data_IF_257399477721
#
_entry.id   IF_257399477721
#
_cell.length_a   1.000
_cell.length_b   1.000
_cell.length_c   1.000
_cell.angle_alpha   90.00
_cell.angle_beta   90.00
_cell.angle_gamma   90.00
#
_symmetry.space_group_name_H-M   'P 1'
#
loop_
_entity.id
_entity.type
_entity.pdbx_description
1 polymer ?
#
# COMPACT_ATOMS: atom_id res chain seq x y z
N UNK A 1 0.20 -53.65 -16.88
CA UNK A 1 -0.31 -53.66 -15.98
C UNK A 1 0.05 -52.26 -14.76
N UNK A 2 -0.52 -51.86 -14.36
CA UNK A 2 -0.51 -51.22 -13.10
C UNK A 2 0.79 -49.63 -13.10
N UNK A 3 0.40 -48.89 -12.71
CA UNK A 3 1.27 -47.88 -12.26
C UNK A 3 0.13 -47.51 -11.28
N UNK A 4 1.01 -47.37 -9.82
CA UNK A 4 -0.27 -47.10 -8.52
C UNK A 4 -0.75 -46.10 -8.32
N UNK A 5 -2.21 -46.13 -8.58
CA UNK A 5 -3.40 -44.99 -7.87
C UNK A 5 -2.88 -45.08 -6.55
N UNK A 6 -2.62 -43.83 -6.24
CA UNK A 6 -2.78 -43.44 -4.35
C UNK A 6 -2.45 -41.96 -4.27
N UNK A 7 -2.51 -41.08 -4.21
CA UNK A 7 -2.93 -39.99 -3.12
C UNK A 7 -4.30 -39.44 -3.60
N UNK A 8 -5.48 -39.74 -2.50
CA UNK A 8 -6.63 -38.98 -2.28
C UNK A 8 -7.38 -37.53 -3.52
N UNK A 9 -8.44 -38.50 -4.34
CA UNK A 9 -9.61 -37.52 -4.64
C UNK A 9 -9.99 -37.53 -3.38
N UNK A 10 -10.12 -37.12 -2.58
CA UNK A 10 -11.03 -36.65 -1.49
C UNK A 10 -11.65 -35.13 -1.66
N UNK A 11 -13.22 -35.49 -2.48
CA UNK A 11 -13.88 -34.40 -2.49
C UNK A 11 -14.26 -34.26 -0.86
N UNK A 12 -14.20 -32.90 -0.54
CA UNK A 12 -14.21 -32.39 1.33
C UNK A 12 -15.96 -31.91 1.16
N UNK A 13 -16.37 -32.21 2.01
CA UNK A 13 -17.71 -31.69 2.38
C UNK A 13 -17.94 -29.84 2.76
N UNK A 14 -18.31 -29.08 2.93
CA UNK A 14 -18.90 -27.94 3.39
C UNK A 14 -17.61 -28.06 5.03
N UNK A 15 -18.19 -28.96 5.91
CA UNK A 15 -17.81 -29.41 7.24
C UNK A 15 -16.37 -29.19 6.94
N UNK A 16 -15.85 -30.21 5.98
CA UNK A 16 -14.21 -30.46 6.55
C UNK A 16 -14.05 -29.37 5.99
N UNK A 17 -14.56 -28.91 4.59
CA UNK A 17 -13.74 -27.54 4.44
C UNK A 17 -13.66 -25.99 5.52
N UNK A 18 -14.60 -26.01 6.21
CA UNK A 18 -14.75 -25.14 7.04
C UNK A 18 -13.81 -25.20 8.19
N UNK A 19 -13.47 -26.89 8.78
CA UNK A 19 -12.44 -27.09 9.47
C UNK A 19 -11.09 -26.92 8.75
N UNK A 20 -11.39 -26.92 7.62
CA UNK A 20 -9.74 -27.43 7.24
C UNK A 20 -9.18 -25.95 6.82
N UNK A 21 -9.94 -24.79 6.68
CA UNK A 21 -9.84 -23.20 6.36
C UNK A 21 -9.63 -22.60 7.95
N UNK A 22 -10.16 -23.16 8.75
CA UNK A 22 -10.36 -22.90 10.20
C UNK A 22 -11.12 -21.45 9.88
N UNK A 23 -12.32 -22.16 9.33
CA UNK A 23 -13.34 -20.89 9.31
C UNK A 23 -14.60 -21.06 9.75
N UNK A 24 -15.69 -20.45 9.94
CA UNK A 24 -17.60 -20.49 10.30
C UNK A 24 -17.55 -21.00 8.68
N UNK A 25 -18.64 -21.99 9.06
CA UNK A 25 -19.67 -22.54 7.74
C UNK A 25 -20.00 -21.92 6.84
N UNK A 26 -20.64 -20.82 8.01
CA UNK A 26 -21.74 -19.47 6.72
C UNK A 26 -20.42 -18.61 5.91
N UNK A 27 -19.54 -18.38 6.78
CA UNK A 27 -18.32 -17.75 5.85
C UNK A 27 -18.15 -18.63 4.58
N UNK A 28 -17.80 -19.77 5.04
CA UNK A 28 -17.61 -20.98 3.75
C UNK A 28 -18.25 -20.48 2.66
N UNK A 29 -19.84 -21.15 3.18
CA UNK A 29 -20.86 -20.98 2.37
C UNK A 29 -21.41 -19.57 1.73
N UNK A 30 -21.02 -18.39 1.93
CA UNK A 30 -20.93 -17.36 1.77
C UNK A 30 -20.03 -17.04 0.20
N UNK A 31 -19.13 -17.83 0.91
CA UNK A 31 -17.62 -17.33 -0.26
C UNK A 31 -17.78 -18.42 -1.50
N UNK A 32 -18.68 -19.70 -1.55
CA UNK A 32 -18.73 -20.52 -2.29
C UNK A 32 -19.95 -20.01 -3.48
N UNK A 33 -21.10 -19.47 -2.96
CA UNK A 33 -21.89 -18.50 -3.35
C UNK A 33 -21.06 -17.64 -4.26
N UNK A 34 -20.62 -16.89 -3.67
CA UNK A 34 -20.01 -15.66 -4.35
C UNK A 34 -18.97 -16.42 -5.24
N UNK A 35 -18.53 -17.69 -5.67
CA UNK A 35 -18.07 -17.63 -6.50
C UNK A 35 -16.58 -17.46 -6.40
N UNK A 36 -16.01 -17.35 -4.50
CA UNK A 36 -14.65 -17.13 -4.56
C UNK A 36 -13.71 -18.43 -4.16
N UNK A 37 -14.25 -19.23 -4.14
CA UNK A 37 -13.51 -20.40 -3.72
C UNK A 37 -13.80 -21.52 -5.21
N UNK A 38 -12.92 -22.37 -4.98
CA UNK A 38 -13.31 -23.39 -6.25
C UNK A 38 -14.09 -24.62 -5.81
N UNK A 39 -14.88 -24.76 -6.55
CA UNK A 39 -16.37 -25.66 -6.16
C UNK A 39 -16.78 -26.27 -6.89
N UNK A 40 -17.03 -27.35 -6.44
CA UNK A 40 -17.78 -28.58 -7.78
C UNK A 40 -19.51 -29.27 -6.75
N UNK A 41 -20.03 -28.87 -7.53
CA UNK A 41 -21.65 -29.26 -6.76
C UNK A 41 -21.93 -30.79 -7.94
N UNK A 42 -22.22 -31.62 -6.25
CA UNK A 42 -22.36 -32.91 -6.98
C UNK A 42 -23.41 -33.23 -6.04
N UNK A 43 -24.90 -34.04 -6.91
CA UNK A 43 -25.88 -34.40 -6.23
C UNK A 43 -26.76 -32.58 -5.33
N UNK A 44 -26.50 -31.81 -5.66
CA UNK A 44 -26.88 -30.36 -5.01
C UNK A 44 -25.93 -30.08 -3.74
N UNK A 45 -25.23 -30.58 -3.31
CA UNK A 45 -24.27 -30.65 -2.89
C UNK A 45 -23.08 -30.13 -2.96
N UNK A 46 -22.11 -29.34 -2.21
CA UNK A 46 -21.05 -28.44 -3.15
C UNK A 46 -20.05 -29.57 -1.78
N UNK A 47 -18.69 -30.14 -2.74
CA UNK A 47 -17.56 -30.47 -2.65
C UNK A 47 -16.57 -29.90 -3.09
N UNK A 48 -15.10 -30.22 -2.77
CA UNK A 48 -13.94 -29.35 -2.64
C UNK A 48 -13.19 -30.06 -2.67
N UNK A 49 -12.40 -30.32 -4.34
CA UNK A 49 -11.00 -30.90 -4.34
C UNK A 49 -9.68 -29.96 -3.59
N UNK A 50 -9.52 -30.79 -2.22
CA UNK A 50 -8.49 -30.64 -1.72
C UNK A 50 -7.13 -29.79 -2.48
N UNK A 51 -6.83 -30.54 -3.24
CA UNK A 51 -5.54 -29.70 -4.08
C UNK A 51 -6.28 -28.63 -4.48
N UNK A 52 -7.09 -28.62 -4.75
CA UNK A 52 -7.58 -26.61 -5.36
C UNK A 52 -8.22 -25.63 -4.58
N UNK A 53 -8.06 -26.25 -3.36
CA UNK A 53 -8.38 -25.34 -2.35
C UNK A 53 -6.69 -25.09 -1.86
N UNK A 54 -5.91 -26.10 -1.76
CA UNK A 54 -4.52 -25.39 -1.60
C UNK A 54 -3.85 -24.37 -2.18
N UNK A 55 -4.29 -25.21 -3.65
CA UNK A 55 -3.76 -24.24 -4.95
C UNK A 55 -4.62 -22.10 -4.61
N UNK A 56 -5.70 -22.86 -4.19
CA UNK A 56 -6.69 -21.14 -4.25
C UNK A 56 -5.46 -20.43 -3.14
N UNK A 57 -5.70 -21.10 -1.93
CA UNK A 57 -4.88 -20.76 -0.45
C UNK A 57 -3.37 -19.92 -0.97
N UNK A 58 -2.48 -20.80 -1.83
CA UNK A 58 -1.42 -20.15 -2.40
C UNK A 58 -1.80 -19.05 -3.19
N UNK A 59 -3.12 -19.06 -4.58
CA UNK A 59 -3.25 -17.81 -5.15
C UNK A 59 -3.42 -17.03 -3.90
N UNK A 60 -4.45 -17.19 -3.02
CA UNK A 60 -4.83 -15.67 -2.63
C UNK A 60 -3.94 -15.05 -1.24
N UNK A 61 -2.49 -16.11 -0.78
CA UNK A 61 -1.54 -15.70 -0.10
C UNK A 61 -0.73 -14.57 -1.03
N UNK A 62 -0.80 -14.92 -2.35
CA UNK A 62 0.05 -14.14 -3.72
C UNK A 62 -0.45 -13.43 -4.12
N UNK A 63 -2.06 -13.10 -3.97
CA UNK A 63 -3.05 -11.94 -4.84
C UNK A 63 -3.98 -12.04 -3.96
N UNK A 64 -3.79 -10.65 -3.84
CA UNK A 64 -5.16 -9.50 -3.19
C UNK A 64 -5.55 -9.63 -1.82
N UNK A 65 -4.74 -9.20 -0.95
CA UNK A 65 -5.02 -7.83 0.02
C UNK A 65 -3.24 -7.12 0.65
N UNK A 66 -2.93 -6.81 -0.29
CA UNK A 66 -1.71 -5.58 0.35
C UNK A 66 -3.24 -4.12 -0.25
N UNK A 67 -3.92 -3.80 0.65
CA UNK A 67 -4.46 -2.95 0.44
C UNK A 67 -3.79 -1.41 -0.21
N UNK A 68 -4.70 -1.31 -1.75
CA UNK A 68 -3.71 -0.81 -2.71
C UNK A 68 -3.69 0.77 -2.46
N UNK A 69 -4.07 0.81 -1.33
CA UNK A 69 -4.17 2.37 -0.70
C UNK A 69 -3.08 2.86 -0.25
N UNK A 70 -2.04 1.44 0.68
CA UNK A 70 -1.08 1.96 1.27
C UNK A 70 0.34 1.85 0.87
N UNK A 71 0.61 1.07 -0.46
CA UNK A 71 1.61 1.30 -1.97
C UNK A 71 1.67 2.65 -1.71
N UNK A 72 3.01 2.71 -1.17
CA UNK A 72 3.53 4.27 -1.48
C UNK A 72 3.55 4.23 -3.31
N UNK A 73 2.94 5.92 -3.25
CA UNK A 73 2.98 6.28 -5.01
C UNK A 73 4.72 6.06 -5.46
N UNK A 74 4.94 5.51 -6.07
CA UNK A 74 6.49 4.91 -6.69
C UNK A 74 7.06 6.30 -7.12
N UNK A 75 6.40 7.77 -6.81
CA UNK A 75 6.65 9.22 -7.06
C UNK A 75 7.43 9.31 -6.23
N UNK A 76 6.83 9.67 -4.68
CA UNK A 76 6.87 9.77 -3.29
C UNK A 76 8.07 8.76 -2.61
N UNK A 77 7.96 7.66 -2.65
CA UNK A 77 8.92 6.54 -2.21
C UNK A 77 10.04 7.12 -2.47
N UNK A 78 11.24 7.61 -1.48
CA UNK A 78 12.66 8.80 -1.61
C UNK A 78 13.28 7.33 -1.80
N UNK A 79 14.38 7.74 -2.64
CA UNK A 79 15.63 6.45 -2.71
C UNK A 79 16.28 6.32 -1.46
N UNK A 80 16.21 7.04 -0.52
CA UNK A 80 16.86 6.58 0.68
C UNK A 80 16.51 5.36 1.35
N UNK A 81 14.84 5.07 0.92
CA UNK A 81 14.45 3.30 1.68
C UNK A 81 14.68 2.70 1.16
N UNK A 82 15.28 2.88 -0.42
CA UNK A 82 15.55 1.80 -1.31
C UNK A 82 17.31 1.55 -1.38
N UNK A 83 17.79 2.50 -1.30
CA UNK A 83 19.28 2.70 -0.96
C UNK A 83 19.82 2.35 0.09
N UNK A 84 20.38 1.99 1.12
CA UNK A 84 20.57 1.84 2.55
C UNK A 84 22.49 1.72 2.42
N UNK A 85 23.08 1.69 3.20
CA UNK A 85 24.72 2.61 2.96
C UNK A 85 25.53 1.11 2.50
N UNK A 86 25.46 -0.04 2.43
CA UNK A 86 25.41 -0.85 2.02
C UNK A 86 25.20 -1.38 0.50
N UNK A 87 24.82 -0.35 -0.30
CA UNK A 87 23.77 -0.90 -1.43
C UNK A 87 25.03 -0.55 -2.56
N UNK A 88 26.23 0.18 -2.27
CA UNK A 88 27.25 1.20 -2.92
C UNK A 88 28.18 0.01 -3.08
N UNK A 89 28.41 -0.26 -4.39
CA UNK A 89 29.63 -1.29 -4.70
C UNK A 89 30.42 -0.31 -5.75
N UNK A 90 31.43 0.33 -5.16
CA UNK A 90 32.43 1.58 -5.73
C UNK A 90 33.28 0.82 -7.28
N UNK A 91 33.87 -0.70 -6.91
CA UNK A 91 34.21 -1.25 -7.79
C UNK A 91 34.39 -2.24 -7.95
N UNK A 92 33.19 -2.21 -9.37
CA UNK A 92 32.57 -3.66 -9.69
C UNK A 92 34.13 -4.80 -10.77
N UNK A 93 34.12 -5.59 -10.25
CA UNK A 93 34.89 -6.62 -10.99
C UNK A 93 34.61 -7.17 -11.99
N UNK A 94 33.44 -7.30 -12.07
CA UNK A 94 32.36 -7.72 -13.49
C UNK A 94 33.01 -6.92 -14.85
N UNK A 95 33.33 -8.03 -15.84
CA UNK A 95 33.74 -7.37 -17.16
C UNK A 95 32.11 -7.84 -18.19
N UNK A 96 31.19 -8.28 -17.96
CA UNK A 96 30.35 -8.67 -18.67
C UNK A 96 29.32 -8.03 -17.83
N UNK A 97 27.91 -8.06 -19.13
CA UNK A 97 26.33 -8.07 -18.60
C UNK A 97 25.94 -8.96 -18.10
N UNK A 98 25.91 -10.01 -17.93
CA UNK A 98 25.75 -11.04 -17.28
C UNK A 98 26.32 -11.23 -15.76
N UNK A 99 27.73 -11.21 -15.52
CA UNK A 99 28.84 -11.03 -14.10
C UNK A 99 28.19 -9.60 -13.69
N UNK A 100 28.06 -8.74 -14.14
CA UNK A 100 27.10 -7.50 -13.68
C UNK A 100 25.92 -7.31 -12.79
N UNK A 101 25.46 -8.16 -13.25
CA UNK A 101 24.19 -8.40 -12.87
C UNK A 101 24.38 -9.83 -11.55
N UNK A 102 25.36 -10.61 -12.03
CA UNK A 102 25.10 -11.26 -10.57
C UNK A 102 26.24 -10.64 -9.13
N UNK A 103 27.02 -10.11 -9.74
CA UNK A 103 28.15 -8.87 -8.49
C UNK A 103 26.65 -8.18 -8.00
N UNK A 104 26.22 -7.17 -8.37
CA UNK A 104 25.01 -6.87 -7.98
C UNK A 104 23.53 -7.29 -7.34
N UNK A 105 23.17 -8.53 -7.49
CA UNK A 105 22.25 -9.48 -7.11
C UNK A 105 23.20 -10.13 -5.80
N UNK A 106 24.33 -10.55 -5.95
CA UNK A 106 24.98 -10.98 -4.70
C UNK A 106 25.40 -10.25 -4.04
N UNK A 107 25.32 -8.59 -3.75
CA UNK A 107 25.41 -7.84 -2.57
C UNK A 107 24.12 -7.65 -2.24
N UNK A 108 22.79 -7.79 -2.96
CA UNK A 108 21.65 -7.65 -2.33
C UNK A 108 21.43 -9.27 -1.32
N UNK A 109 21.87 -10.34 -2.05
CA UNK A 109 21.51 -11.47 -1.22
C UNK A 109 22.34 -11.67 -0.12
N UNK A 110 23.52 -11.35 0.00
CA UNK A 110 23.92 -11.31 1.00
C UNK A 110 23.74 -10.47 2.29
N UNK A 111 23.03 -8.82 2.06
CA UNK A 111 22.63 -8.82 2.75
C UNK A 111 21.45 -8.97 3.57
N UNK A 112 20.71 -9.72 2.76
CA UNK A 112 19.39 -10.63 3.17
C UNK A 112 17.96 -9.81 2.51
N UNK A 113 18.32 -9.07 1.46
CA UNK A 113 17.22 -8.28 0.71
C UNK A 113 17.05 -8.64 -0.45
N UNK A 114 17.40 -10.28 -0.85
CA UNK A 114 17.56 -11.22 -1.81
C UNK A 114 17.16 -12.41 -1.36
N UNK A 115 15.88 -13.35 -1.31
CA UNK A 115 15.87 -14.71 -0.92
C UNK A 115 16.56 -15.46 -1.76
N UNK A 116 16.07 -15.49 -3.66
CA UNK A 116 16.54 -16.10 -4.46
C UNK A 116 17.13 -15.38 -5.83
N UNK A 117 18.90 -15.68 -5.39
CA UNK A 117 20.00 -15.31 -6.19
C UNK A 117 19.63 -15.68 -7.34
N UNK A 118 19.21 -16.94 -7.73
CA UNK A 118 19.69 -17.81 -8.69
C UNK A 118 18.27 -17.00 -9.90
N UNK A 119 17.03 -17.48 -9.35
CA UNK A 119 16.06 -16.73 -9.49
C UNK A 119 16.14 -15.81 -10.11
N UNK A 120 16.50 -14.10 -9.51
CA UNK A 120 16.32 -12.96 -9.80
C UNK A 120 17.56 -13.14 -10.59
N UNK A 121 18.52 -13.28 -10.73
CA UNK A 121 19.83 -13.37 -12.17
C UNK A 121 19.19 -13.69 -13.02
N UNK A 122 18.38 -14.60 -13.33
CA UNK A 122 17.81 -15.66 -14.51
C UNK A 122 16.61 -14.50 -14.96
N UNK A 123 15.93 -13.79 -14.52
CA UNK A 123 14.64 -12.93 -14.49
C UNK A 123 15.41 -11.54 -14.96
N UNK A 124 16.17 -11.09 -14.67
CA UNK A 124 17.20 -10.22 -14.94
C UNK A 124 17.90 -9.86 -16.53
N UNK A 125 18.55 -11.47 -16.39
CA UNK A 125 19.15 -11.39 -17.77
C UNK A 125 18.11 -11.51 -18.83
N UNK A 126 17.30 -12.17 -18.52
CA UNK A 126 15.79 -12.21 -19.37
C UNK A 126 15.23 -10.90 -19.89
N UNK A 127 15.48 -10.35 -18.88
CA UNK A 127 14.83 -8.73 -19.36
C UNK A 127 15.83 -8.13 -20.12
N UNK A 128 17.11 -8.53 -19.87
CA UNK A 128 17.98 -7.24 -20.66
C UNK A 128 18.62 -8.37 -21.74
N UNK A 129 18.23 -9.10 -22.09
CA UNK A 129 18.50 -10.05 -23.54
C UNK A 129 17.05 -9.43 -24.71
N UNK A 130 16.20 -8.94 -23.84
CA UNK A 130 15.15 -8.52 -24.85
C UNK A 130 15.38 -7.17 -25.26
N UNK A 131 15.99 -6.14 -24.93
CA UNK A 131 16.73 -4.84 -24.74
C UNK A 131 17.49 -4.28 -23.69
N UNK A 132 18.48 -3.79 -24.30
CA UNK A 132 19.20 -3.14 -23.42
C UNK A 132 18.78 -2.49 -22.55
N UNK A 133 18.98 -2.26 -21.38
CA UNK A 133 18.37 -1.20 -19.99
C UNK A 133 19.40 0.12 -19.86
N UNK A 134 20.69 0.06 -20.50
CA UNK A 134 21.61 1.08 -20.36
C UNK A 134 21.22 2.28 -21.61
N UNK A 135 21.52 3.70 -21.24
CA UNK A 135 21.06 4.96 -21.45
C UNK A 135 22.22 5.44 -22.06
N UNK A 136 22.03 6.29 -22.80
CA UNK A 136 22.89 7.50 -23.06
C UNK A 136 23.79 7.57 -22.04
N UNK A 137 25.00 8.26 -21.96
CA UNK A 137 25.75 8.77 -21.10
C UNK A 137 26.64 7.58 -20.34
N UNK A 138 25.91 6.42 -20.31
CA UNK A 138 27.12 4.76 -19.73
C UNK A 138 26.16 4.79 -18.22
N UNK A 139 25.07 5.31 -18.15
CA UNK A 139 24.22 4.57 -16.81
C UNK A 139 22.87 3.55 -17.59
N UNK A 140 22.92 2.49 -16.54
CA UNK A 140 21.32 1.43 -16.94
C UNK A 140 21.06 0.92 -15.84
N UNK A 141 19.75 0.73 -15.73
CA UNK A 141 18.50 0.36 -15.39
C UNK A 141 18.04 -0.63 -15.16
N UNK A 142 19.00 -2.08 -14.03
CA UNK A 142 18.83 -3.21 -14.30
C UNK A 142 17.33 -3.50 -13.03
N UNK A 143 16.61 -4.28 -13.49
CA UNK A 143 15.25 -4.72 -13.23
C UNK A 143 14.62 -5.74 -13.98
N UNK A 144 13.89 -6.68 -12.99
CA UNK A 144 12.85 -7.76 -13.44
C UNK A 144 11.77 -7.39 -13.95
N UNK A 145 11.08 -7.86 -14.81
CA UNK A 145 9.31 -8.05 -15.57
C UNK A 145 9.08 -9.06 -14.74
N UNK A 146 9.70 -10.50 -14.12
CA UNK A 146 9.01 -11.67 -13.17
C UNK A 146 8.41 -10.54 -11.96
N UNK A 147 7.04 -11.09 -11.97
CA UNK A 147 6.74 -10.95 -10.38
C UNK A 147 7.11 -11.30 -9.65
N UNK A 148 7.46 -10.66 -8.58
CA UNK A 148 7.75 -11.25 -6.97
C UNK A 148 7.57 -11.78 -6.73
N UNK A 149 7.45 -13.82 -5.82
CA UNK A 149 6.29 -14.41 -5.75
C UNK A 149 7.11 -14.77 -4.33
N UNK A 150 7.58 -13.52 -3.79
CA UNK A 150 8.26 -13.89 -2.19
C UNK A 150 9.69 -13.95 -2.31
N UNK A 151 10.23 -14.06 -3.14
CA UNK A 151 11.98 -13.99 -3.64
C UNK A 151 12.92 -12.41 -2.84
N UNK A 152 12.11 -11.50 -3.16
CA UNK A 152 12.55 -10.62 -2.48
C UNK A 152 11.98 -10.08 -1.18
N UNK A 153 13.15 -9.99 -0.35
CA UNK A 153 12.78 -10.01 1.10
C UNK A 153 12.65 -8.59 1.34
N UNK A 154 13.29 -7.49 1.08
CA UNK A 154 12.72 -5.91 0.89
C UNK A 154 13.16 -5.28 0.07
N UNK A 155 12.68 -4.29 -0.70
CA UNK A 155 12.75 -3.30 -1.86
C UNK A 155 13.99 -2.78 -1.46
N UNK A 156 14.67 -2.58 -2.52
CA UNK A 156 16.36 -2.21 -2.82
C UNK A 156 16.60 -1.56 -4.24
N UNK A 157 17.35 -0.66 -4.01
CA UNK A 157 18.62 -0.44 -5.42
C UNK A 157 20.02 -0.37 -4.70
N UNK A 158 20.49 -1.55 -5.75
CA UNK A 158 21.83 -1.76 -5.37
C UNK A 158 22.33 -0.89 -6.89
N UNK A 159 23.88 -0.05 -5.99
CA UNK A 159 24.63 0.89 -7.50
C UNK A 159 25.81 0.08 -7.47
N UNK A 160 26.47 -0.24 -8.48
CA UNK A 160 27.79 -0.77 -8.81
C UNK A 160 28.03 0.64 -9.79
N UNK A 161 29.76 0.81 -9.45
CA UNK A 161 30.42 1.49 -10.54
C UNK A 161 31.32 0.64 -11.03
N UNK A 162 31.85 0.84 -12.17
CA UNK A 162 33.18 0.04 -13.20
C UNK A 162 33.30 1.23 -13.77
N UNK A 163 34.99 1.23 -13.24
CA UNK A 163 36.26 1.99 -13.93
C UNK A 163 35.84 2.46 -15.12
N UNK A 164 36.21 1.30 -15.73
CA UNK A 164 36.71 0.92 -17.02
C UNK A 164 35.32 1.11 -18.29
N UNK A 165 34.17 0.97 -17.47
CA UNK A 165 33.06 0.92 -18.02
C UNK A 165 32.93 -0.35 -18.71
N UNK A 166 31.51 -1.05 -19.45
CA UNK A 166 31.01 -2.20 -19.59
C UNK A 166 30.31 -1.98 -20.77
N UNK A 167 30.67 -2.60 -22.01
CA UNK A 167 29.58 -2.53 -23.43
C UNK A 167 28.42 -3.22 -23.07
N UNK A 168 27.71 -2.88 -23.01
CA UNK A 168 26.24 -3.04 -22.56
C UNK A 168 25.08 -2.46 -22.92
N UNK A 169 25.19 -2.47 -24.52
CA UNK A 169 24.25 -2.50 -25.37
C UNK A 169 23.15 0.05 -25.20
N UNK A 170 24.26 0.26 -24.75
CA UNK A 170 23.87 1.74 -25.14
C UNK A 170 23.70 2.59 -26.23
N UNK A 171 22.35 3.18 -26.38
CA UNK A 171 22.27 3.43 -27.66
C UNK A 171 23.10 4.57 -28.50
N UNK A 172 23.76 5.26 -27.62
CA UNK A 172 25.29 5.95 -28.10
C UNK A 172 26.34 5.27 -28.47
N UNK A 173 26.18 3.51 -28.65
CA UNK A 173 27.22 2.63 -28.45
C UNK A 173 28.64 2.91 -27.17
N UNK A 174 28.20 3.78 -26.42
CA UNK A 174 29.03 3.92 -25.00
C UNK A 174 29.22 2.58 -24.22
N UNK A 175 30.17 2.97 -22.97
CA UNK A 175 30.82 1.92 -22.19
C UNK A 175 29.38 2.35 -21.14
N UNK A 176 28.92 1.46 -20.54
CA UNK A 176 28.33 1.75 -19.27
C UNK A 176 29.21 1.93 -17.79
N UNK A 177 29.07 2.63 -16.81
CA UNK A 177 29.83 2.79 -15.95
C UNK A 177 29.16 3.08 -14.98
N UNK A 178 28.04 3.30 -14.89
CA UNK A 178 26.94 2.96 -13.49
C UNK A 178 26.07 2.41 -13.56
N UNK A 179 25.39 0.86 -12.55
CA UNK A 179 24.49 0.33 -13.05
C UNK A 179 23.66 0.06 -11.40
N UNK A 180 22.32 0.00 -11.91
CA UNK A 180 21.60 0.86 -10.81
C UNK A 180 20.37 -0.91 -10.66
N UNK A 181 20.51 -1.82 -9.89
CA UNK A 181 19.45 -3.20 -9.82
C UNK A 181 18.49 -2.34 -9.02
N UNK A 182 17.66 -2.94 -9.46
CA UNK A 182 16.39 -2.84 -8.85
C UNK A 182 15.77 -4.09 -7.97
N UNK A 183 15.57 -4.44 -6.82
CA UNK A 183 14.58 -5.29 -6.91
C UNK A 183 13.10 -4.64 -5.77
N UNK A 184 12.41 -4.90 -6.64
CA UNK A 184 10.69 -4.20 -5.97
C UNK A 184 10.09 -5.31 -6.19
N UNK A 185 9.30 -5.31 -5.02
CA UNK A 185 7.87 -6.58 -4.90
C UNK A 185 7.02 -6.20 -5.58
N UNK A 186 6.48 -5.09 -6.25
CA UNK A 186 5.14 -4.40 -6.70
C UNK A 186 5.58 -3.68 -8.38
N UNK A 187 5.41 -4.22 -9.53
CA UNK A 187 5.37 -3.93 -10.94
C UNK A 187 5.18 -2.31 -11.29
N UNK A 188 4.24 -2.01 -10.20
CA UNK A 188 3.62 -0.51 -9.83
C UNK A 188 5.18 0.40 -10.04
N UNK A 189 5.99 0.17 -9.06
CA UNK A 189 6.28 0.55 -8.38
C UNK A 189 8.02 0.91 -9.54
N UNK A 190 8.01 0.05 -10.52
CA UNK A 190 9.20 0.10 -11.07
C UNK A 190 9.40 1.55 -12.14
N UNK A 191 8.14 1.59 -13.00
CA UNK A 191 8.48 2.23 -14.26
C UNK A 191 8.32 3.96 -13.03
N UNK A 192 7.72 4.35 -11.76
CA UNK A 192 7.93 5.33 -11.51
C UNK A 192 9.73 6.16 -11.07
N UNK A 193 9.90 5.30 -10.25
CA UNK A 193 11.14 4.90 -9.84
C UNK A 193 12.06 5.10 -10.96
N UNK A 194 12.06 4.22 -12.01
CA UNK A 194 12.76 4.20 -13.12
C UNK A 194 13.21 5.45 -13.78
N UNK A 195 11.35 6.09 -14.02
CA UNK A 195 11.68 7.87 -14.60
C UNK A 195 12.24 8.60 -13.68
N UNK A 196 12.27 8.52 -12.35
CA UNK A 196 12.75 9.63 -11.50
C UNK A 196 14.18 9.21 -11.39
N UNK A 197 14.92 8.05 -11.45
CA UNK A 197 16.41 7.96 -11.49
C UNK A 197 16.65 8.33 -12.80
N UNK A 198 16.18 7.80 -13.86
CA UNK A 198 16.55 8.49 -15.30
C UNK A 198 16.77 9.75 -15.28
N UNK A 199 15.70 10.57 -14.61
CA UNK A 199 15.58 12.55 -14.76
C UNK A 199 16.80 12.34 -14.01
N UNK A 200 16.83 12.29 -12.75
CA UNK A 200 17.72 12.49 -11.88
C UNK A 200 19.58 12.00 -12.22
N UNK A 201 19.43 11.34 -13.38
CA UNK A 201 20.65 10.87 -13.74
C UNK A 201 20.84 11.63 -15.04
N UNK A 202 19.83 12.41 -15.58
CA UNK A 202 20.30 12.94 -17.17
C UNK A 202 21.17 14.03 -17.07
N UNK A 203 21.83 14.76 -16.11
CA UNK A 203 22.69 15.78 -16.74
C UNK A 203 24.17 15.17 -16.51
N UNK A 204 24.91 15.00 -17.94
CA UNK A 204 26.53 14.35 -17.67
C UNK A 204 27.20 14.97 -17.06
N UNK A 205 26.99 16.17 -16.07
CA UNK A 205 27.67 16.52 -15.04
C UNK A 205 27.78 15.74 -14.28
N UNK A 206 26.42 15.67 -14.03
CA UNK A 206 25.96 14.84 -12.36
C UNK A 206 26.49 13.46 -12.97
N UNK A 207 26.69 12.64 -13.88
CA UNK A 207 27.30 11.34 -14.28
C UNK A 207 28.63 11.15 -14.13
N UNK A 208 28.90 12.51 -14.81
CA UNK A 208 31.05 12.31 -14.30
C UNK A 208 31.41 12.32 -13.16
N UNK A 209 30.62 13.32 -12.29
CA UNK A 209 30.63 13.61 -10.64
C UNK A 209 30.64 12.03 -10.16
N UNK A 210 29.52 11.16 -9.78
CA UNK A 210 29.31 9.86 -9.64
C UNK A 210 30.28 8.65 -10.17
N UNK A 211 30.90 8.82 -11.41
CA UNK A 211 31.76 8.35 -11.95
C UNK A 211 33.52 8.58 -11.27
N UNK A 212 33.52 9.97 -11.05
CA UNK A 212 34.65 10.01 -10.40
C UNK A 212 35.00 10.14 -8.73
N UNK A 213 33.88 10.27 -8.06
CA UNK A 213 33.94 9.80 -6.53
C UNK A 213 34.54 8.44 -6.12
N UNK A 214 35.52 8.34 -5.48
CA UNK A 214 35.70 7.12 -5.02
C UNK A 214 35.10 6.75 -3.38
N UNK A 215 34.69 7.30 -3.08
CA UNK A 215 33.60 7.37 -1.46
C UNK A 215 32.58 6.65 -1.60
N UNK A 216 32.17 5.62 -1.29
CA UNK A 216 30.42 4.96 -1.38
C UNK A 216 29.66 6.00 -0.90
N UNK A 217 29.91 6.93 0.70
CA UNK A 217 29.22 7.72 1.16
C UNK A 217 29.06 9.09 0.26
N UNK A 218 29.79 9.31 -0.72
CA UNK A 218 29.58 10.83 -1.27
C UNK A 218 28.92 10.30 -2.39
N UNK A 219 29.09 8.89 -2.94
CA UNK A 219 27.95 8.65 -4.28
C UNK A 219 26.73 8.56 -3.90
N UNK A 220 27.06 7.91 -2.31
CA UNK A 220 25.29 7.59 -1.82
C UNK A 220 25.04 9.14 -2.05
N UNK A 221 25.36 9.91 -0.68
CA UNK A 221 24.77 11.28 -0.41
C UNK A 221 24.36 12.16 -2.15
N UNK A 222 25.20 11.90 -3.18
CA UNK A 222 25.31 12.59 -4.26
C UNK A 222 23.81 12.30 -4.88
N UNK A 223 23.23 10.75 -5.10
CA UNK A 223 22.41 10.07 -5.59
C UNK A 223 21.52 10.57 -4.85
N UNK A 224 20.91 10.63 -3.70
CA UNK A 224 19.83 11.17 -2.52
C UNK A 224 19.50 12.25 -2.86
N UNK A 225 20.58 13.37 -3.20
CA UNK A 225 20.56 15.23 -3.45
C UNK A 225 19.33 15.06 -4.97
N UNK A 226 20.26 14.27 -5.83
CA UNK A 226 19.62 14.02 -6.71
C UNK A 226 18.39 13.90 -7.32
N UNK A 227 17.88 12.78 -6.65
CA UNK A 227 16.51 12.13 -6.08
C UNK A 227 15.39 13.18 -5.43
N UNK A 228 16.01 13.93 -4.56
CA UNK A 228 15.18 14.69 -4.25
C UNK A 228 14.87 16.17 -5.11
N UNK A 229 16.11 16.20 -5.71
CA UNK A 229 15.72 17.61 -6.35
C UNK A 229 14.85 16.94 -7.88
N UNK A 230 15.21 15.62 -8.40
CA UNK A 230 13.86 15.13 -9.38
C UNK A 230 12.54 15.02 -8.79
N UNK A 231 12.43 14.65 -7.45
CA UNK A 231 11.40 14.79 -6.88
C UNK A 231 10.58 16.12 -6.68
N UNK A 232 11.36 17.53 -6.20
CA UNK A 232 10.94 18.57 -6.63
C UNK A 232 10.51 19.18 -7.71
N UNK A 233 11.20 18.64 -8.54
CA UNK A 233 11.07 19.38 -10.01
C UNK A 233 9.58 18.86 -11.17
N UNK A 234 8.39 17.95 -10.11
CA UNK A 234 7.62 17.85 -10.79
C UNK A 234 6.44 18.60 -10.43
N UNK A 235 6.21 19.72 -10.33
CA UNK A 235 5.33 20.70 -10.00
C UNK A 235 5.34 21.37 -11.50
N UNK A 236 5.44 21.42 -12.45
CA UNK A 236 5.65 21.81 -13.88
C UNK A 236 5.32 21.18 -14.95
N UNK A 237 4.45 21.09 -15.84
CA UNK A 237 4.11 20.24 -17.19
C UNK A 237 4.13 18.62 -17.26
N UNK A 238 2.42 18.68 -16.52
CA UNK A 238 1.26 17.36 -16.78
C UNK A 238 -0.20 18.04 -17.09
N UNK A 239 -0.17 18.89 -18.18
CA UNK A 239 -1.73 19.22 -18.32
C UNK A 239 -1.48 19.03 -19.98
N UNK A 240 -2.69 18.47 -20.81
CA UNK A 240 -3.60 17.44 -20.88
C UNK A 240 -3.19 16.69 -22.04
N UNK A 241 -3.86 15.41 -22.23
CA UNK A 241 -5.87 15.09 -22.40
C UNK A 241 -5.46 14.05 -22.89
N UNK A 242 -6.76 13.17 -22.79
CA UNK A 242 -7.89 13.41 -22.10
C UNK A 242 -7.88 11.62 -21.82
N UNK A 243 -9.07 11.76 -20.55
CA UNK A 243 -10.04 10.77 -20.28
C UNK A 243 -11.08 10.78 -19.85
N UNK A 244 -11.98 11.82 -19.57
CA UNK A 244 -12.91 12.12 -18.58
C UNK A 244 -13.87 10.82 -18.20
N UNK A 245 -14.12 10.86 -16.96
CA UNK A 245 -15.74 10.02 -16.26
C UNK A 245 -16.05 11.12 -14.97
N UNK A 246 -16.89 11.30 -15.40
CA UNK A 246 -17.98 11.93 -13.82
C UNK A 246 -17.84 11.30 -13.03
N UNK A 247 -16.71 11.77 -11.74
CA UNK A 247 -17.29 11.30 -10.41
C UNK A 247 -18.19 12.63 -9.90
N UNK A 248 -19.38 11.71 -9.25
CA UNK A 248 -20.10 11.77 -8.49
C UNK A 248 -19.70 13.64 -7.64
N UNK A 249 -19.95 14.40 -7.58
CA UNK A 249 -19.40 15.53 -6.40
C UNK A 249 -19.24 15.26 -5.32
N UNK A 250 -17.77 15.54 -4.74
CA UNK A 250 -17.53 15.21 -3.10
C UNK A 250 -18.67 15.50 -2.60
N UNK A 251 -19.20 16.76 -2.55
CA UNK A 251 -20.53 17.36 -1.71
C UNK A 251 -21.70 16.16 -1.48
N UNK A 252 -21.97 15.99 -3.14
CA UNK A 252 -22.94 14.97 -3.24
C UNK A 252 -22.74 13.61 -1.79
N UNK A 253 -21.45 13.08 -2.25
CA UNK A 253 -21.25 11.54 -1.59
C UNK A 253 -20.85 11.95 -0.01
N UNK A 254 -20.78 12.99 0.41
CA UNK A 254 -20.55 13.33 1.99
C UNK A 254 -22.13 13.50 2.21
N UNK A 255 -22.40 13.87 1.53
CA UNK A 255 -24.19 14.21 1.78
C UNK A 255 -24.87 12.85 1.55
N UNK A 256 -24.70 11.86 0.62
CA UNK A 256 -25.13 10.73 0.78
C UNK A 256 -25.18 10.03 1.87
N UNK A 257 -23.49 9.51 2.61
CA UNK A 257 -23.25 8.62 3.76
C UNK A 257 -23.67 9.42 4.66
N UNK A 258 -23.94 10.68 4.98
CA UNK A 258 -24.90 10.92 5.87
C UNK A 258 -25.97 11.01 6.28
N UNK A 259 -26.52 11.13 5.01
CA UNK A 259 -28.12 10.60 4.82
C UNK A 259 -28.36 8.73 5.31
N UNK A 260 -27.47 7.66 4.68
CA UNK A 260 -27.57 6.99 4.87
C UNK A 260 -27.46 6.08 6.49
N UNK A 261 -25.64 7.27 7.15
CA UNK A 261 -26.18 7.16 8.43
C UNK A 261 -27.34 7.51 9.56
N UNK A 262 -27.59 8.56 9.07
CA UNK A 262 -29.53 9.29 9.78
C UNK A 262 -30.38 8.33 9.48
N UNK A 263 -30.32 7.64 8.34
CA UNK A 263 -31.36 6.19 8.33
C UNK A 263 -30.98 5.59 8.94
N UNK A 264 -29.98 4.96 8.81
CA UNK A 264 -29.30 3.27 9.82
C UNK A 264 -29.89 3.60 11.18
N UNK A 265 -29.23 5.00 11.86
CA UNK A 265 -29.27 5.63 13.19
C UNK A 265 -31.46 5.44 13.56
N UNK A 266 -32.33 5.83 12.97
CA UNK A 266 -33.46 6.32 12.68
C UNK A 266 -33.79 4.15 12.81
N UNK A 267 -33.34 3.51 12.04
CA UNK A 267 -33.83 2.44 11.76
C UNK A 267 -33.45 1.48 13.11
N UNK A 268 -32.21 1.30 13.33
CA UNK A 268 -31.45 0.99 15.02
C UNK A 268 -32.46 1.49 15.97
N UNK A 269 -33.10 2.49 15.69
CA UNK A 269 -33.40 3.33 17.14
C UNK A 269 -35.67 2.78 17.10
N UNK A 270 -35.57 2.45 15.60
CA UNK A 270 -37.16 2.07 15.60
C UNK A 270 -37.37 0.10 15.96
N UNK A 271 -35.99 -0.57 15.52
CA UNK A 271 -36.26 -2.17 16.03
C UNK A 271 -36.03 -2.09 17.29
N UNK A 272 -34.95 -1.44 17.68
CA UNK A 272 -34.87 -1.17 19.42
C UNK A 272 -36.29 -0.91 20.31
N UNK A 273 -36.85 0.21 19.51
CA UNK A 273 -38.01 0.63 20.53
C UNK A 273 -39.25 -0.76 19.85
N UNK A 274 -39.05 -1.28 19.02
CA UNK A 274 -39.96 -2.75 18.48
C UNK A 274 -39.71 -3.96 19.28
N UNK A 275 -38.31 -4.05 19.69
CA UNK A 275 -38.01 -4.96 20.57
C UNK A 275 -38.37 -5.14 21.69
N UNK A 276 -38.46 -3.63 22.10
CA UNK A 276 -38.74 -3.29 23.69
C UNK A 276 -40.04 -3.50 24.00
N UNK A 277 -41.32 -3.39 23.00
CA UNK A 277 -42.19 -3.01 22.50
C UNK A 277 -43.05 -4.53 23.24
N UNK A 278 -42.30 -5.22 22.13
CA UNK A 278 -42.05 -6.98 22.24
C UNK A 278 -42.04 -7.62 23.37
N UNK A 279 -40.99 -7.72 23.76
CA UNK A 279 -40.39 -8.27 25.31
C UNK A 279 -41.37 -7.30 26.17
N UNK A 280 -42.47 -6.82 26.47
CA UNK A 280 -43.38 -6.83 27.94
C UNK A 280 -44.63 -5.91 27.23
N UNK A 281 -45.35 -6.71 27.44
CA UNK A 281 -46.60 -6.40 26.56
C UNK A 281 -47.47 -6.21 27.81
N UNK A 282 -47.16 -5.51 28.96
CA UNK A 282 -47.96 -5.26 30.40
C UNK A 282 -48.05 -4.02 30.73
N UNK A 283 -47.55 -3.04 29.32
CA UNK A 283 -47.60 -1.28 29.84
C UNK A 283 -48.46 -0.51 28.97
N UNK A 284 -49.19 -1.26 28.03
CA UNK A 284 -50.43 -0.11 27.28
C UNK A 284 -51.71 -0.22 27.48
N UNK A 285 -51.66 -0.02 28.47
CA UNK A 285 -53.47 0.05 29.25
C UNK A 285 -53.16 1.01 30.63
N UNK A 286 -52.46 2.00 30.47
CA UNK A 286 -53.24 3.48 30.90
C UNK A 286 -52.94 4.47 30.62
N UNK A 287 -54.14 5.57 30.46
CA UNK A 287 -53.56 6.47 29.57
C UNK A 287 -54.53 7.20 28.53
N UNK A 288 -55.73 7.24 28.61
CA UNK A 288 -56.72 8.08 27.77
C UNK A 288 -56.54 9.27 28.56
N UNK A 289 -56.45 10.83 28.08
CA UNK A 289 -57.13 11.99 27.91
C UNK A 289 -57.44 12.76 29.35
N UNK A 290 -57.59 14.05 29.56
CA UNK A 290 -57.23 15.33 28.70
C UNK A 290 -56.96 16.37 29.67
N UNK A 291 -56.33 17.23 28.83
CA UNK A 291 -56.61 19.05 29.32
C UNK A 291 -57.39 19.96 29.75
N UNK A 292 -57.91 20.71 30.06
CA UNK A 292 -57.76 22.05 29.70
C UNK A 292 -56.71 22.87 30.80
N UNK A 293 -56.23 24.41 30.00
CA UNK A 293 -56.84 25.89 30.11
C UNK A 293 -56.91 26.25 31.44
N UNK A 294 -56.66 27.30 31.68
CA UNK A 294 -56.62 28.86 30.94
C UNK A 294 -55.95 29.72 32.05
N UNK A 295 -55.02 30.82 32.13
CA UNK A 295 -54.49 32.11 32.66
C UNK A 295 -55.40 32.73 33.52
N UNK A 296 -55.08 34.20 34.00
CA UNK A 296 -54.42 34.58 34.00
C UNK A 296 -54.34 36.09 35.29
N UNK A 297 -53.10 37.15 35.40
CA UNK A 297 -53.25 38.13 35.84
C UNK A 297 -52.54 38.79 37.30
N UNK A 298 -51.64 39.38 37.45
CA UNK A 298 -51.14 40.38 38.26
C UNK A 298 -51.78 40.85 39.75
N UNK A 299 -50.78 41.65 40.43
CA UNK A 299 -49.73 42.99 40.51
C UNK A 299 -49.33 42.97 41.57
N UNK A 300 -47.65 43.88 41.64
CA UNK A 300 -47.60 44.34 43.20
C UNK A 300 -48.21 45.14 43.86
N UNK A 301 -47.66 46.64 44.77
CA UNK A 301 -46.44 46.66 44.85
C UNK A 301 -45.80 47.01 46.31
N UNK A 302 -44.98 47.64 46.77
CA UNK A 302 -44.54 48.58 48.05
C UNK A 302 -43.35 48.58 48.52
N UNK A 303 -42.52 49.10 48.66
CA UNK A 303 -41.30 50.11 49.39
C UNK A 303 -41.07 50.87 49.89
N UNK A 304 -40.87 51.99 50.68
CA UNK A 304 -39.42 51.83 50.98
C UNK A 304 -39.75 52.33 53.10
N UNK A 305 -38.54 52.85 53.43
CA UNK A 305 -37.64 53.67 53.24
C UNK A 305 -35.73 53.23 54.51
N UNK A 306 -34.85 52.98 53.95
CA UNK A 306 -33.79 53.79 54.86
C UNK A 306 -33.81 53.82 56.15
N UNK A 307 -32.52 53.86 56.74
CA UNK A 307 -31.38 54.70 56.77
C UNK A 307 -30.05 54.35 57.50
N UNK A 308 -28.91 54.99 57.06
CA UNK A 308 -27.37 55.01 57.71
C UNK A 308 -26.60 54.44 58.70
N UNK A 309 -25.74 54.22 58.54
CA UNK A 309 -24.19 55.13 59.12
C UNK A 309 -22.81 54.36 59.23
N UNK A 310 -22.07 53.83 58.10
CA UNK A 310 -21.29 54.98 58.86
C UNK A 310 -19.83 53.84 58.74
N UNK A 311 -18.04 54.25 57.75
CA UNK A 311 -17.24 53.75 57.80
C UNK A 311 -16.30 54.13 58.97
N UNK A 312 -14.58 53.63 59.22
CA UNK A 312 -14.19 53.40 58.02
C UNK A 312 -12.91 52.74 57.91
N UNK A 313 -11.99 52.37 57.50
CA UNK A 313 -10.80 51.68 57.14
C UNK A 313 -9.37 52.18 58.12
N UNK A 314 -8.95 51.04 57.58
CA UNK A 314 -7.83 51.15 58.09
C UNK A 314 -6.77 50.14 57.02
N UNK A 315 -5.57 50.33 56.20
CA UNK A 315 -4.63 49.72 55.40
C UNK A 315 -3.27 49.76 56.28
N UNK A 316 -2.28 49.43 55.73
CA UNK A 316 -1.72 48.44 54.75
C UNK A 316 -0.59 47.85 54.80
N UNK A 317 -0.07 47.22 54.00
CA UNK A 317 1.35 46.62 53.24
C UNK A 317 2.30 45.53 54.41
N UNK A 318 2.58 44.89 52.71
CA UNK A 318 4.11 44.44 52.61
C UNK A 318 4.32 43.30 52.97
N UNK A 319 4.64 41.83 52.68
CA UNK A 319 6.19 42.04 52.08
C UNK A 319 5.50 41.03 50.51
#
# INVERSE_FOLDING_TARGET
>A
MAKKSGTDAQLLTMHELAAYLHLDEQTVSRLVNAGKIPAVQVDRQWRFKRSQIDGWIEEQLVGEDESFADVPDGMKLPLEDLLPDQAIITNLRARTPVGVIEELAARAYTNGWLMDKPWFVGAVVERESLSSTAMEGGVAFLHTRAKDKGKIGRPFVIVGRSWEGIMFGAPDQGPTYLFFLLGLKYDRLHLPILGRLARALRNPATIARLRAMSSPDQLRALLLKEDANARAGTSTEFATATAFKPKLDRQLRLRAIRRLQQQKKADITTEEKRAAALANPKRAKAKAKPKPKSGPKQAGPITPPSTSAIRPKVAPAKK
#
